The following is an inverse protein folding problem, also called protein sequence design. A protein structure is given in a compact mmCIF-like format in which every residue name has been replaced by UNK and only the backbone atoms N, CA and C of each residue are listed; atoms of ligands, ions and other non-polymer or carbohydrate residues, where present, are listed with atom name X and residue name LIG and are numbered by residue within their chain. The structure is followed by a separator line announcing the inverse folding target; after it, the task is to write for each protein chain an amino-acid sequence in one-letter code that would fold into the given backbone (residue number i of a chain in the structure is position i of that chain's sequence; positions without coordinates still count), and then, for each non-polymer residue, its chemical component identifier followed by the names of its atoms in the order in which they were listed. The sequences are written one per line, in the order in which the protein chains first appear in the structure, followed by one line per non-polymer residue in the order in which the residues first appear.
data_IF_412790471133
#
_entry.id   IF_412790471133
#
_cell.length_a   1.000
_cell.length_b   1.000
_cell.length_c   1.000
_cell.angle_alpha   90.00
_cell.angle_beta   90.00
_cell.angle_gamma   90.00
#
_symmetry.space_group_name_H-M   'P 1'
#
loop_
_entity.id
_entity.type
_entity.pdbx_description
1 polymer ?
#
# COMPACT_ATOMS: atom_id res chain seq x y z
N UNK A 1 -3.36 16.58 13.64
CA UNK A 1 -4.45 15.39 13.88
C UNK A 1 -3.04 14.09 12.98
N UNK A 2 -3.43 13.12 13.36
CA UNK A 2 -2.42 11.98 12.20
C UNK A 2 -3.82 11.23 12.12
N UNK A 3 -3.62 10.86 10.62
CA UNK A 3 -4.94 10.58 9.60
C UNK A 3 -4.33 9.43 8.98
N UNK A 4 -5.26 8.47 9.21
CA UNK A 4 -4.68 6.95 8.45
C UNK A 4 -6.32 6.74 7.39
N UNK A 5 -5.54 6.80 6.49
CA UNK A 5 -6.78 6.43 5.36
C UNK A 5 -6.88 4.51 4.75
N UNK A 6 -7.66 4.02 5.02
CA UNK A 6 -7.42 2.54 4.04
C UNK A 6 -7.94 2.66 3.00
N UNK A 7 -8.05 1.84 2.19
CA UNK A 7 -8.63 1.60 1.15
C UNK A 7 -8.25 -0.23 0.08
N UNK A 8 -9.21 -0.61 -0.03
CA UNK A 8 -9.25 -1.73 -0.79
C UNK A 8 -9.28 -1.60 -2.51
N UNK A 9 -8.25 -1.20 -3.08
CA UNK A 9 -8.32 -0.99 -4.38
C UNK A 9 -8.97 -1.19 -5.70
N UNK A 10 -9.02 -3.00 -5.47
CA UNK A 10 -9.14 -3.91 -6.40
C UNK A 10 -8.52 -3.87 -7.80
N UNK A 11 -7.38 -3.59 -7.68
CA UNK A 11 -6.63 -2.98 -8.56
C UNK A 11 -6.35 -1.89 -9.03
N UNK A 12 -4.60 -1.37 -8.31
CA UNK A 12 -4.40 0.04 -8.11
C UNK A 12 -4.37 1.04 -9.68
N UNK A 13 -3.99 -0.10 -10.76
CA UNK A 13 -3.87 0.59 -11.86
C UNK A 13 -5.26 1.33 -12.56
N UNK A 14 -6.62 0.50 -12.47
CA UNK A 14 -7.78 0.53 -12.45
C UNK A 14 -8.17 1.98 -11.52
N UNK A 15 -7.93 1.75 -10.14
CA UNK A 15 -8.04 3.05 -9.36
C UNK A 15 -7.18 3.84 -10.08
N UNK A 16 -6.20 4.13 -10.36
CA UNK A 16 -5.40 5.35 -10.72
C UNK A 16 -6.29 6.00 -12.10
N UNK A 17 -6.87 5.11 -13.28
CA UNK A 17 -7.60 5.71 -13.96
C UNK A 17 -9.11 5.84 -14.11
N UNK A 18 -9.46 5.69 -12.73
CA UNK A 18 -11.12 6.16 -12.30
C UNK A 18 -10.51 7.48 -11.29
N UNK A 19 -8.96 8.56 -11.10
CA UNK A 19 -8.94 9.34 -10.08
C UNK A 19 -8.41 9.24 -8.91
N UNK A 20 -8.31 8.11 -8.46
CA UNK A 20 -7.85 7.67 -6.89
C UNK A 20 -6.93 8.65 -6.47
N UNK A 21 -5.54 8.63 -7.10
CA UNK A 21 -4.58 9.60 -7.16
C UNK A 21 -4.90 11.27 -6.95
N UNK A 22 -6.11 11.83 -8.00
CA UNK A 22 -6.74 12.93 -7.97
C UNK A 22 -6.93 13.24 -6.37
N UNK A 23 -7.89 12.19 -6.15
CA UNK A 23 -8.77 12.07 -5.08
C UNK A 23 -7.98 12.33 -3.61
N UNK A 24 -7.34 11.58 -3.64
CA UNK A 24 -5.91 10.81 -2.40
C UNK A 24 -5.41 12.41 -2.53
N UNK A 25 -4.93 13.30 -3.05
CA UNK A 25 -4.14 13.90 -3.15
C UNK A 25 -4.62 15.20 -2.34
N UNK A 26 -6.23 15.15 -2.16
CA UNK A 26 -6.84 16.17 -1.52
C UNK A 26 -7.41 15.91 0.04
N UNK A 27 -7.21 14.54 0.86
CA UNK A 27 -7.24 14.23 1.85
C UNK A 27 -6.32 14.31 2.75
N UNK A 28 -4.74 14.79 2.40
CA UNK A 28 -4.10 14.69 3.36
C UNK A 28 -3.34 14.02 4.83
N UNK A 29 -3.52 12.97 3.92
CA UNK A 29 -3.22 11.99 5.41
C UNK A 29 -2.02 11.72 5.42
N UNK A 30 -1.80 11.49 6.79
CA UNK A 30 -0.55 10.94 7.17
C UNK A 30 0.13 9.94 6.72
N UNK A 31 -1.08 8.40 6.31
CA UNK A 31 -0.50 7.03 6.34
C UNK A 31 -1.37 6.70 5.37
N UNK A 32 -1.36 6.31 4.38
CA UNK A 32 -2.54 5.24 3.20
C UNK A 32 -2.23 3.88 3.13
N UNK A 33 -3.15 3.29 3.66
CA UNK A 33 -2.81 1.80 3.51
C UNK A 33 -3.86 1.43 2.72
N UNK A 34 -3.02 0.45 1.26
CA UNK A 34 -3.79 -0.07 0.44
C UNK A 34 -3.78 -1.58 0.48
N UNK A 35 -4.63 -1.85 -0.61
CA UNK A 35 -5.39 -3.74 -0.55
C UNK A 35 -5.42 -3.47 -1.64
N UNK A 36 -5.37 -4.77 -1.96
CA UNK A 36 -5.15 -5.84 -3.66
C UNK A 36 -4.62 -4.63 -4.61
N UNK A 37 -3.59 -4.70 -4.27
CA UNK A 37 -3.03 -3.72 -5.53
C UNK A 37 -2.70 -4.33 -7.05
N UNK A 38 -2.86 -5.59 -7.29
CA UNK A 38 -2.77 -6.30 -8.14
C UNK A 38 -2.06 -6.42 -9.38
N UNK A 39 -1.31 -6.13 -9.04
CA UNK A 39 0.32 -5.38 -10.03
C UNK A 39 1.43 -5.67 -8.66
N UNK A 40 2.52 -5.99 -10.27
CA UNK A 40 4.01 -5.91 -9.80
C UNK A 40 4.74 -4.77 -10.06
N UNK A 41 5.61 -4.32 -9.19
CA UNK A 41 6.03 -3.11 -9.10
C UNK A 41 6.26 -3.00 -10.39
N UNK A 42 7.47 -4.06 -11.22
CA UNK A 42 7.70 -3.59 -12.51
C UNK A 42 6.54 -3.15 -13.56
N UNK A 43 5.23 -3.12 -13.07
CA UNK A 43 3.87 -2.70 -13.66
C UNK A 43 3.79 -1.19 -13.51
N UNK A 44 4.20 -0.54 -12.54
CA UNK A 44 3.48 0.64 -11.46
C UNK A 44 5.18 1.39 -11.97
N UNK A 45 5.15 2.10 -13.23
CA UNK A 45 6.55 2.51 -13.76
C UNK A 45 5.89 4.51 -13.67
N UNK A 46 4.73 4.55 -14.14
CA UNK A 46 4.19 5.96 -14.36
C UNK A 46 4.25 6.62 -12.42
N UNK A 47 4.70 7.63 -12.34
CA UNK A 47 4.74 8.54 -11.36
C UNK A 47 3.47 9.05 -10.37
N UNK A 48 2.33 8.62 -11.16
CA UNK A 48 1.10 8.62 -10.46
C UNK A 48 1.19 7.45 -9.51
N UNK A 49 1.83 6.65 -9.75
CA UNK A 49 1.58 5.82 -8.33
C UNK A 49 2.90 5.59 -7.49
N UNK A 50 3.54 6.95 -7.46
CA UNK A 50 4.29 7.71 -6.90
C UNK A 50 4.26 8.75 -6.19
N UNK A 51 2.68 9.05 -5.04
CA UNK A 51 2.35 10.54 -5.04
C UNK A 51 3.29 11.02 -4.53
N UNK A 52 3.42 12.78 -5.22
CA UNK A 52 4.18 13.69 -4.32
C UNK A 52 3.57 13.91 -2.91
N UNK A 53 4.97 14.12 -2.27
CA UNK A 53 4.84 14.31 -0.47
C UNK A 53 4.53 13.10 -0.13
N UNK A 54 4.74 11.51 -0.72
CA UNK A 54 4.84 10.61 0.32
C UNK A 54 6.00 9.83 0.18
N UNK A 55 6.39 8.89 0.98
CA UNK A 55 7.33 7.89 1.22
C UNK A 55 6.32 6.49 0.50
N UNK A 56 6.49 6.18 -0.72
CA UNK A 56 5.84 4.91 -1.71
C UNK A 56 6.34 3.58 -1.36
N UNK A 57 5.71 2.37 -0.58
CA UNK A 57 5.84 1.36 -0.28
C UNK A 57 5.15 -0.06 -0.86
N UNK A 58 5.36 -0.21 -1.68
CA UNK A 58 4.27 -1.84 -2.75
C UNK A 58 5.00 -3.11 -2.11
N UNK A 59 4.20 -3.81 -1.90
CA UNK A 59 4.41 -5.68 -1.33
C UNK A 59 3.49 -6.72 -2.30
N UNK A 60 4.29 -6.98 -3.63
CA UNK A 60 3.65 -7.76 -4.41
C UNK A 60 3.44 -9.26 -4.21
N UNK A 61 2.11 -9.60 -4.62
CA UNK A 61 2.05 -11.31 -4.30
C UNK A 61 3.08 -11.79 -5.38
N UNK A 62 3.21 -12.92 -5.09
CA UNK A 62 3.90 -13.86 -6.27
C UNK A 62 3.42 -14.16 -7.39
N UNK A 63 1.98 -14.11 -7.39
CA UNK A 63 0.99 -14.26 -8.25
C UNK A 63 0.26 -13.08 -8.89
N UNK A 64 0.92 -12.94 -10.17
CA UNK A 64 0.78 -11.70 -10.71
C UNK A 64 -0.94 -11.99 -11.01
N UNK A 65 -1.19 -10.00 -10.59
CA UNK A 65 -2.72 -9.91 -11.03
C UNK A 65 -3.31 -10.09 -9.60
N UNK A 66 -2.76 -10.48 -8.79
CA UNK A 66 -3.89 -10.53 -7.41
C UNK A 66 -2.81 -10.14 -6.06
N UNK A 67 -4.04 -9.89 -5.11
CA UNK A 67 -3.69 -9.38 -3.64
C UNK A 67 -2.48 -8.56 -4.11
N UNK A 68 -1.47 -8.39 -2.88
CA UNK A 68 -0.58 -6.99 -2.54
C UNK A 68 -1.17 -6.09 -2.04
N UNK A 69 -0.39 -5.27 -0.95
CA UNK A 69 -0.87 -4.32 -0.36
C UNK A 69 0.83 -3.54 -0.26
N UNK A 70 0.13 -1.79 -0.60
CA UNK A 70 1.07 -0.76 -0.42
C UNK A 70 0.41 0.27 0.85
N UNK A 71 1.62 0.98 1.30
CA UNK A 71 1.51 2.39 2.26
C UNK A 71 2.20 3.16 1.75
N UNK A 72 1.06 4.09 1.70
CA UNK A 72 1.72 5.89 1.61
C UNK A 72 2.13 6.44 2.73
N UNK A 73 3.57 7.16 2.71
CA UNK A 73 3.86 7.89 4.38
C UNK A 73 4.04 8.96 3.87
N UNK A 74 3.23 10.13 4.77
CA UNK A 74 4.10 11.52 5.11
C UNK A 74 5.51 11.72 5.24
N UNK A 75 5.87 11.22 6.31
CA UNK A 75 6.77 10.96 7.16
C UNK A 75 8.12 9.81 6.33
N UNK A 76 8.78 9.76 6.63
CA UNK A 76 9.83 8.47 6.31
C UNK A 76 9.38 7.83 7.51
N UNK A 77 8.79 6.11 7.00
CA UNK A 77 9.43 5.56 8.42
C UNK A 77 10.47 4.95 9.14
N UNK A 78 11.10 4.63 10.34
CA UNK A 78 12.22 4.19 10.92
C UNK A 78 12.11 2.57 10.22
N UNK A 79 11.22 2.02 9.85
CA UNK A 79 11.26 0.33 9.62
C UNK A 79 10.20 0.22 8.99
N UNK A 80 10.21 -0.92 7.94
CA UNK A 80 9.19 -1.27 6.84
C UNK A 80 9.01 -2.82 7.01
N UNK A 81 8.10 -3.05 7.48
CA UNK A 81 7.90 -4.98 7.32
C UNK A 81 7.11 -5.30 6.42
N UNK A 82 8.27 -6.34 5.54
CA UNK A 82 6.68 -6.77 4.54
C UNK A 82 6.58 -8.12 4.72
N UNK A 83 7.30 -8.87 5.69
CA UNK A 83 6.74 -10.26 5.99
C UNK A 83 6.82 -10.81 7.19
N UNK A 84 6.23 -11.68 7.44
CA UNK A 84 6.02 -12.80 8.83
C UNK A 84 6.57 -13.72 9.62
N UNK A 85 7.06 -14.54 8.23
CA UNK A 85 7.78 -15.96 8.52
C UNK A 85 6.39 -16.46 8.27
N UNK A 86 5.41 -16.06 7.33
CA UNK A 86 4.14 -17.29 7.21
C UNK A 86 3.91 -17.12 5.91
N UNK A 87 4.10 -18.44 5.24
CA UNK A 87 4.24 -18.58 3.59
C UNK A 87 2.99 -17.69 2.81
N UNK A 88 2.03 -17.93 3.28
CA UNK A 88 0.73 -17.43 2.60
C UNK A 88 0.38 -16.12 2.38
N UNK A 89 1.17 -15.27 3.75
CA UNK A 89 1.19 -13.90 3.79
C UNK A 89 1.47 -13.14 3.39
N UNK A 90 3.37 -13.64 3.58
CA UNK A 90 4.30 -13.16 2.72
C UNK A 90 4.51 -13.78 0.92
N UNK A 91 4.19 -15.04 0.51
CA UNK A 91 3.99 -14.70 -0.87
C UNK A 91 3.00 -14.25 -1.89
N UNK A 92 2.15 -13.90 -1.11
CA UNK A 92 0.65 -12.69 -1.37
C UNK A 92 0.67 -11.84 -1.52
N UNK A 93 1.86 -11.05 -0.55
CA UNK A 93 2.14 -9.77 -0.32
C UNK A 93 1.18 -9.11 0.48
N UNK A 94 0.32 -9.48 1.62
CA UNK A 94 -0.80 -9.31 2.36
C UNK A 94 -0.42 -8.39 3.50
N UNK A 95 0.74 -8.01 3.56
CA UNK A 95 0.98 -7.32 5.09
C UNK A 95 2.32 -6.46 4.79
N UNK A 96 2.09 -5.34 5.05
CA UNK A 96 3.02 -4.52 4.86
C UNK A 96 3.15 -3.57 6.18
N UNK A 97 4.27 -3.69 6.71
CA UNK A 97 4.09 -2.18 8.15
C UNK A 97 5.14 -1.45 8.15
N UNK A 98 4.58 -0.53 8.47
CA UNK A 98 5.77 0.91 8.46
C UNK A 98 5.59 1.43 9.84
N UNK A 99 6.81 1.79 10.94
CA UNK A 99 7.23 1.90 12.21
C UNK A 99 7.69 3.62 12.19
N UNK A 100 6.91 4.40 12.76
CA UNK A 100 7.23 5.49 13.15
C UNK A 100 7.61 5.05 15.08
N UNK A 101 8.43 6.50 15.21
CA UNK A 101 8.16 6.60 16.61
C UNK A 101 7.03 6.48 17.83
N UNK A 102 7.10 5.23 18.53
CA UNK A 102 5.55 5.05 19.50
C UNK A 102 4.42 4.99 18.63
N UNK A 103 4.89 4.81 17.13
CA UNK A 103 3.38 3.79 16.63
C UNK A 103 3.92 2.90 15.26
N UNK A 104 3.42 1.79 15.09
CA UNK A 104 3.15 1.35 13.71
C UNK A 104 1.45 1.33 12.77
N UNK A 105 2.11 1.14 12.37
CA UNK A 105 0.82 1.16 11.17
C UNK A 105 1.20 -0.09 9.94
N UNK A 106 -0.04 -0.90 9.94
CA UNK A 106 -0.06 -1.94 8.82
C UNK A 106 -1.37 -2.11 8.00
N UNK A 107 -1.27 -1.89 6.80
CA UNK A 107 -1.92 -1.99 5.57
C UNK A 107 -2.12 -4.03 5.83
N UNK A 108 -3.53 -4.14 5.64
CA UNK A 108 -3.14 -5.92 5.94
C UNK A 108 -4.29 -6.19 5.02
N UNK A 109 -4.09 -6.93 4.55
CA UNK A 109 -5.18 -7.69 3.22
C UNK A 109 -5.71 -9.38 3.78
N UNK A 110 -6.62 -9.46 4.62
CA UNK A 110 -7.56 -10.52 4.23
C UNK A 110 -8.59 -10.99 3.71
N UNK A 111 -8.59 -11.82 2.93
CA UNK A 111 -9.56 -12.21 1.99
C UNK A 111 -10.38 -12.57 2.59
N UNK A 112 -11.81 -13.08 1.98
CA UNK A 112 -13.39 -13.51 2.43
C UNK A 112 -13.24 -14.80 2.25
N UNK A 113 -13.23 -15.65 3.28
CA UNK A 113 -14.03 -16.74 2.99
C UNK A 113 -12.59 -18.08 2.10
#
# INVERSE_FOLDING_TARGET
MFRVITCNTNGIRAAERKGFFRWLAKQRADVVCIQEIKAKEVQLTDQAFYPKGYHCFYNESDRPGYAGTAVFAKHKPQRVITRLDWDIVDSEGRYLQVDFPGLSVVSLYVPSG
#
